data_IF_848474615368
#
_entry.id   IF_848474615368
#
_cell.length_a   1.000
_cell.length_b   1.000
_cell.length_c   1.000
_cell.angle_alpha   90.00
_cell.angle_beta   90.00
_cell.angle_gamma   90.00
#
_symmetry.space_group_name_H-M   'P 1'
#
loop_
_entity.id
_entity.type
_entity.pdbx_description
1 polymer ?
#
# COMPACT_ATOMS: atom_id res chain seq x y z
N UNK A 1 3.53 -7.88 -21.51
CA UNK A 1 4.31 -6.10 -21.52
C UNK A 1 5.03 -6.30 -20.09
N UNK A 2 5.87 -5.68 -19.73
CA UNK A 2 6.51 -5.73 -18.34
C UNK A 2 6.46 -4.44 -17.24
N UNK A 3 6.70 -4.62 -16.24
CA UNK A 3 6.03 -3.51 -15.36
C UNK A 3 6.98 -3.46 -14.32
N UNK A 4 7.77 -2.68 -13.41
CA UNK A 4 8.19 -2.55 -12.35
C UNK A 4 7.31 -2.37 -11.35
N UNK A 5 7.22 -2.90 -10.58
CA UNK A 5 6.02 -3.42 -9.43
C UNK A 5 6.28 -2.30 -8.67
N UNK A 6 7.46 -1.80 -7.60
CA UNK A 6 7.72 -0.94 -7.20
C UNK A 6 7.10 0.84 -7.37
N UNK A 7 7.66 0.86 -8.62
CA UNK A 7 7.28 1.59 -9.39
C UNK A 7 5.61 1.99 -9.24
N UNK A 8 4.79 0.82 -9.55
CA UNK A 8 3.60 1.20 -10.16
C UNK A 8 2.97 1.02 -8.37
N UNK A 9 2.90 0.34 -7.64
CA UNK A 9 3.13 0.45 -6.05
C UNK A 9 3.11 2.25 -5.56
N UNK A 10 3.94 2.85 -6.11
CA UNK A 10 4.23 3.90 -5.49
C UNK A 10 2.71 5.03 -6.19
N UNK A 11 3.20 5.06 -7.75
CA UNK A 11 1.74 5.95 -8.41
C UNK A 11 0.48 5.23 -8.32
N UNK A 12 -0.01 3.90 -7.79
CA UNK A 12 -1.07 3.42 -7.15
C UNK A 12 -1.67 4.33 -5.85
N UNK A 13 -0.86 3.89 -5.07
CA UNK A 13 -0.94 4.38 -3.69
C UNK A 13 -1.14 5.98 -3.62
N UNK A 14 -0.04 6.80 -4.34
CA UNK A 14 -0.65 7.76 -4.22
C UNK A 14 -1.65 8.04 -4.83
N UNK A 15 -2.56 7.72 -6.02
CA UNK A 15 -3.84 7.40 -6.78
C UNK A 15 -4.29 7.72 -5.36
N UNK A 16 -4.66 6.50 -4.75
CA UNK A 16 -5.49 6.13 -3.62
C UNK A 16 -5.33 7.13 -2.65
N UNK A 17 -4.01 8.18 -2.19
CA UNK A 17 -4.09 8.77 -1.20
C UNK A 17 -4.68 10.11 -1.96
N UNK A 18 -4.51 10.49 -2.74
CA UNK A 18 -5.34 11.82 -3.61
C UNK A 18 -6.91 11.27 -3.79
N UNK A 19 -7.30 10.16 -3.18
CA UNK A 19 -8.64 9.52 -4.37
C UNK A 19 -8.75 10.06 -5.87
N UNK A 20 -8.29 9.74 -6.85
CA UNK A 20 -8.12 10.25 -7.97
C UNK A 20 -9.42 9.28 -9.12
N UNK A 21 -9.76 9.92 -9.39
CA UNK A 21 -10.84 9.00 -10.77
C UNK A 21 -10.10 7.35 -11.42
N UNK A 22 -9.04 7.54 -11.74
CA UNK A 22 -8.49 6.44 -12.35
C UNK A 22 -8.21 5.64 -10.99
N UNK A 23 -8.04 5.52 -10.01
CA UNK A 23 -7.95 4.78 -8.58
C UNK A 23 -7.95 3.35 -8.86
N UNK A 24 -9.37 2.78 -9.65
CA UNK A 24 -9.57 1.66 -9.56
C UNK A 24 -8.87 0.92 -10.44
N UNK A 25 -8.22 1.44 -11.72
CA UNK A 25 -7.66 1.07 -12.78
C UNK A 25 -6.41 0.63 -12.47
N UNK A 26 -5.69 1.47 -11.63
CA UNK A 26 -4.34 1.37 -11.04
C UNK A 26 -4.20 -0.09 -10.05
N UNK A 27 -5.47 0.00 -9.20
CA UNK A 27 -5.59 -1.07 -8.46
C UNK A 27 -5.56 -2.42 -8.91
N UNK A 28 -6.58 -2.33 -10.33
CA UNK A 28 -6.81 -3.59 -10.84
C UNK A 28 -5.47 -4.50 -11.52
N UNK A 29 -4.43 -3.31 -12.04
CA UNK A 29 -3.24 -3.53 -12.76
C UNK A 29 -2.43 -3.81 -11.45
N UNK A 30 -2.22 -3.26 -10.49
CA UNK A 30 -0.97 -3.20 -9.25
C UNK A 30 -1.56 -4.93 -8.61
N UNK A 31 -3.09 -5.22 -8.59
CA UNK A 31 -3.72 -6.51 -8.16
C UNK A 31 -2.69 -7.41 -8.96
N UNK A 32 -3.37 -7.65 -10.05
CA UNK A 32 -2.70 -8.29 -11.26
C UNK A 32 -0.80 -8.95 -11.02
N UNK A 33 -0.01 -7.24 -11.04
CA UNK A 33 1.19 -7.22 -11.27
C UNK A 33 1.50 -8.28 -10.12
N UNK A 34 1.19 -8.07 -8.49
CA UNK A 34 1.61 -8.61 -7.16
C UNK A 34 0.97 -9.88 -7.34
N UNK A 35 0.01 -10.28 -7.92
CA UNK A 35 0.14 -11.94 -8.33
C UNK A 35 0.90 -12.60 -8.87
N UNK A 36 1.86 -11.76 -10.32
CA UNK A 36 2.80 -11.95 -11.05
C UNK A 36 4.21 -12.15 -10.45
N UNK A 37 4.29 -10.99 -9.61
CA UNK A 37 5.45 -11.02 -8.63
C UNK A 37 5.89 -11.93 -7.08
N UNK A 38 4.33 -13.00 -6.84
CA UNK A 38 4.87 -14.21 -5.98
C UNK A 38 5.28 -15.31 -6.62
N UNK A 39 5.57 -15.14 -7.67
CA UNK A 39 6.63 -16.47 -8.62
C UNK A 39 7.79 -15.70 -9.25
N UNK A 40 7.94 -14.64 -8.96
CA UNK A 40 8.84 -14.08 -9.51
C UNK A 40 10.42 -13.66 -8.78
N UNK A 41 11.75 -13.96 -9.37
CA UNK A 41 12.76 -13.29 -8.49
C UNK A 41 13.00 -11.78 -8.83
N UNK A 42 12.33 -11.21 -9.07
CA UNK A 42 12.45 -9.75 -9.57
C UNK A 42 11.45 -8.66 -9.64
N UNK A 43 11.45 -7.74 -9.15
CA UNK A 43 10.68 -6.48 -9.56
C UNK A 43 10.11 -6.06 -10.69
N UNK A 44 10.09 -6.46 -11.68
CA UNK A 44 9.85 -6.53 -13.56
C UNK A 44 9.01 -7.85 -13.94
N UNK A 45 7.79 -7.74 -13.71
CA UNK A 45 6.84 -8.74 -14.19
C UNK A 45 6.39 -8.82 -15.47
N UNK A 46 5.67 -9.64 -15.89
CA UNK A 46 5.02 -9.93 -16.78
C UNK A 46 3.54 -9.73 -16.98
N UNK A 47 3.02 -8.22 -17.25
CA UNK A 47 1.21 -8.40 -17.05
C UNK A 47 0.72 -8.23 -18.50
N UNK A 48 -0.51 -8.86 -18.57
CA UNK A 48 -1.37 -9.08 -19.70
C UNK A 48 -1.19 -7.61 -20.63
N UNK A 49 -1.25 -7.53 -22.00
CA UNK A 49 -1.15 -6.35 -22.43
C UNK A 49 -2.75 -5.63 -22.08
N UNK A 50 -3.74 -6.10 -22.24
CA UNK A 50 -5.68 -5.84 -22.19
C UNK A 50 -5.53 -5.24 -20.59
N UNK A 51 -4.83 -5.82 -19.47
CA UNK A 51 -4.65 -5.32 -17.96
C UNK A 51 -3.67 -3.83 -18.13
N UNK A 52 -2.70 -3.94 -18.87
CA UNK A 52 -2.03 -2.73 -18.92
C UNK A 52 -2.44 -1.11 -19.27
N UNK A 53 -3.05 -1.57 -20.38
CA UNK A 53 -3.94 -0.98 -21.22
C UNK A 53 -4.95 0.63 -20.17
N UNK A 54 -5.19 -0.40 -19.23
CA UNK A 54 -6.33 0.35 -18.20
C UNK A 54 -5.27 1.27 -17.55
N UNK A 55 -3.96 1.29 -17.47
CA UNK A 55 -3.50 1.75 -16.82
C UNK A 55 -3.61 3.91 -17.60
N UNK A 56 -4.02 4.40 -16.42
CA UNK A 56 -3.79 5.98 -17.25
C UNK A 56 -2.77 6.29 -17.49
N UNK A 57 -2.84 7.41 -18.26
CA UNK A 57 -1.74 7.98 -19.26
C UNK A 57 -0.61 8.51 -18.53
N UNK A 58 -0.76 9.03 -17.55
CA UNK A 58 0.71 9.53 -16.35
C UNK A 58 1.22 8.84 -15.16
N UNK A 59 0.27 7.22 -15.28
CA UNK A 59 0.93 6.63 -14.74
C UNK A 59 1.80 5.42 -15.85
N UNK A 60 0.98 5.56 -16.96
CA UNK A 60 1.78 3.97 -17.85
C UNK A 60 3.04 4.68 -18.13
N UNK A 61 3.24 6.09 -18.40
CA UNK A 61 4.44 7.14 -18.74
C UNK A 61 5.87 6.85 -17.41
N UNK A 62 5.27 6.44 -16.73
CA UNK A 62 6.15 6.64 -15.47
C UNK A 62 6.36 5.11 -14.61
N UNK A 63 5.63 4.25 -15.35
CA UNK A 63 6.04 2.50 -14.92
C UNK A 63 6.98 2.01 -15.48
N UNK A 64 7.38 2.78 -16.29
CA UNK A 64 8.65 1.79 -16.94
C UNK A 64 7.83 0.49 -17.60
N UNK A 65 7.24 1.16 -18.53
CA UNK A 65 6.71 0.05 -19.42
C UNK A 65 7.88 -0.57 -20.80
N UNK A 66 8.24 -1.81 -20.73
CA UNK A 66 9.56 -2.14 -20.75
C UNK A 66 9.47 -3.20 -21.98
N UNK A 67 9.52 -3.87 -23.07
CA UNK A 67 9.72 -5.05 -23.61
C UNK A 67 10.58 -6.22 -22.65
N UNK A 68 11.84 -5.44 -22.45
CA UNK A 68 13.46 -6.52 -22.58
C UNK A 68 14.10 -5.23 -21.65
N UNK A 69 13.75 -5.23 -20.34
CA UNK A 69 15.02 -4.58 -19.51
C UNK A 69 15.99 -5.29 -18.91
N UNK A 70 17.42 -4.64 -19.26
CA UNK A 70 18.44 -5.48 -18.45
C UNK A 70 17.87 -5.52 -17.03
N UNK A 71 18.00 -6.68 -16.79
CA UNK A 71 17.68 -6.98 -14.66
C UNK A 71 19.17 -6.66 -14.58
N UNK A 72 18.82 -5.65 -13.37
CA UNK A 72 20.27 -5.43 -12.43
C UNK A 72 20.17 -5.96 -10.96
N UNK A 73 20.97 -6.00 -9.98
CA UNK A 73 21.20 -6.55 -8.93
C UNK A 73 19.91 -5.98 -8.14
N UNK A 74 19.49 -4.47 -8.27
CA UNK A 74 18.71 -3.60 -7.72
C UNK A 74 17.12 -4.06 -8.26
N UNK A 75 16.90 -5.20 -8.65
CA UNK A 75 15.57 -5.57 -9.25
C UNK A 75 15.12 -6.76 -8.90
N UNK A 76 16.24 -7.64 -8.09
CA UNK A 76 15.70 -8.63 -7.40
C UNK A 76 15.45 -8.24 -6.60
N UNK A 77 14.06 -9.54 -6.08
CA UNK A 77 13.67 -9.50 -4.46
C UNK A 77 14.23 -10.16 -3.25
N UNK A 78 14.96 -9.71 -2.54
CA UNK A 78 15.22 -9.94 -1.13
C UNK A 78 14.02 -10.48 -0.28
N UNK A 79 14.26 -11.81 0.56
CA UNK A 79 13.55 -12.43 1.27
C UNK A 79 12.86 -11.55 2.39
N UNK A 80 13.27 -10.34 2.72
CA UNK A 80 13.16 -9.33 3.11
C UNK A 80 12.22 -8.56 3.27
N UNK A 81 11.80 -8.72 1.92
CA UNK A 81 10.71 -7.37 1.30
C UNK A 81 9.25 -8.19 1.65
N UNK A 82 9.05 -9.69 1.84
CA UNK A 82 7.94 -10.63 1.57
C UNK A 82 7.13 -9.61 2.62
N UNK A 83 7.44 -9.15 3.79
CA UNK A 83 6.30 -8.87 4.76
C UNK A 83 5.50 -7.81 4.06
N UNK A 84 6.31 -6.71 3.88
CA UNK A 84 5.87 -5.67 2.51
C UNK A 84 5.31 -6.07 1.27
N UNK A 85 5.59 -7.35 0.56
CA UNK A 85 5.44 -7.55 -0.17
C UNK A 85 3.25 -8.16 0.11
N UNK A 86 3.56 -9.04 0.90
CA UNK A 86 2.14 -9.33 1.58
C UNK A 86 1.07 -7.69 2.03
N UNK A 87 1.94 -6.90 2.90
CA UNK A 87 0.95 -6.16 3.08
C UNK A 87 0.39 -5.55 1.89
N UNK A 88 1.46 -5.20 0.68
CA UNK A 88 0.42 -4.61 -0.44
C UNK A 88 -0.30 -4.98 -1.19
N UNK A 89 -0.34 -6.50 -1.37
CA UNK A 89 -0.87 -7.42 -1.75
C UNK A 89 -2.89 -7.84 -1.03
N UNK A 90 -2.63 -7.69 0.00
CA UNK A 90 -3.68 -7.71 1.22
C UNK A 90 -4.46 -5.83 1.03
N UNK A 91 -3.75 -5.12 0.98
CA UNK A 91 -4.19 -3.95 1.19
C UNK A 91 -4.52 -3.19 -0.49
N UNK A 92 -4.22 -3.75 -1.19
CA UNK A 92 -4.85 -3.87 -2.77
C UNK A 92 -6.22 -4.10 -2.47
N UNK A 93 -6.26 -5.76 -2.39
CA UNK A 93 -7.74 -6.08 -2.18
C UNK A 93 -8.25 -5.11 -1.37
N UNK A 94 -7.97 -4.97 -0.02
CA UNK A 94 -8.87 -3.79 1.05
C UNK A 94 -9.56 -2.38 -0.04
N UNK A 95 -8.14 -1.87 -0.63
CA UNK A 95 -8.47 -1.16 -1.43
C UNK A 95 -9.27 -0.69 -2.51
N UNK A 96 -9.69 -2.22 -2.93
CA UNK A 96 -10.31 -1.86 -4.26
C UNK A 96 -12.25 -2.28 -3.54
N UNK A 97 -11.85 -3.28 -2.27
CA UNK A 97 -13.15 -3.73 -1.50
C UNK A 97 -13.72 -1.99 -1.18
N UNK A 98 -12.76 -1.25 -0.84
CA UNK A 98 -13.30 0.18 -0.11
C UNK A 98 -13.76 1.56 -1.44
N UNK A 99 -13.23 0.81 -2.78
CA UNK A 99 -13.66 1.59 -3.52
C UNK A 99 -14.82 1.45 -4.54
N UNK A 100 -14.80 0.09 -4.33
CA UNK A 100 -16.71 -0.82 -4.64
C UNK A 100 -17.74 0.31 -3.55
N UNK A 101 -17.34 -0.18 -2.29
CA UNK A 101 -18.05 0.72 -1.68
C UNK A 101 -18.39 1.45 -1.31
N UNK A 102 -17.64 2.55 -2.13
CA UNK A 102 -17.69 4.14 -2.22
C UNK A 102 -16.81 5.16 -0.34
N UNK A 103 -16.25 3.89 -0.04
CA UNK A 103 -15.54 4.47 0.83
C UNK A 103 -14.11 5.24 0.60
N UNK A 104 -14.48 6.81 0.58
CA UNK A 104 -13.35 7.48 0.05
C UNK A 104 -12.48 7.58 1.10
N UNK A 105 -12.35 8.01 2.46
CA UNK A 105 -12.11 7.72 3.55
C UNK A 105 -10.74 6.95 3.90
N UNK A 106 -11.30 5.77 4.32
CA UNK A 106 -10.56 4.57 4.14
C UNK A 106 -9.28 4.96 2.95
N UNK A 107 -9.70 4.44 1.78
CA UNK A 107 -8.98 4.90 0.76
C UNK A 107 -7.64 5.41 1.01
N UNK A 108 -7.90 6.94 1.32
CA UNK A 108 -7.09 8.06 1.56
C UNK A 108 -5.94 7.91 2.32
N UNK A 109 -6.85 7.18 3.51
CA UNK A 109 -5.76 6.89 5.12
C UNK A 109 -4.91 5.65 4.91
N UNK A 110 -5.18 4.89 4.37
CA UNK A 110 -4.72 3.40 3.66
C UNK A 110 -3.83 4.00 2.28
N UNK A 111 -4.25 4.40 1.24
CA UNK A 111 -2.85 5.55 0.18
C UNK A 111 -2.07 5.86 1.38
N UNK A 112 -2.28 6.87 2.61
CA UNK A 112 -1.26 7.22 2.79
C UNK A 112 -0.05 6.32 3.79
N UNK A 113 -1.33 5.82 4.30
CA UNK A 113 0.21 4.68 5.02
C UNK A 113 0.85 3.73 3.75
N UNK A 114 0.72 3.44 3.04
CA UNK A 114 1.10 2.71 2.03
C UNK A 114 2.16 3.38 0.93
N UNK A 115 1.89 4.71 0.57
CA UNK A 115 3.10 5.51 -0.49
C UNK A 115 4.14 5.11 -0.50
N UNK A 116 4.70 4.79 0.78
CA UNK A 116 6.43 4.53 1.18
C UNK A 116 6.77 3.12 0.85
N UNK A 117 5.68 2.27 0.59
CA UNK A 117 5.85 0.67 0.66
C UNK A 117 6.91 0.10 -0.30
N UNK A 118 6.72 1.14 -1.67
CA UNK A 118 7.62 0.63 -2.81
C UNK A 118 9.22 1.22 -2.16
N UNK A 119 9.71 1.67 -1.12
CA UNK A 119 10.44 1.99 -0.55
C UNK A 119 11.27 0.94 0.37
N UNK A 120 10.20 0.33 1.24
CA UNK A 120 10.49 -0.64 1.80
C UNK A 120 10.23 -2.52 0.98
N UNK A 121 10.09 -2.21 0.27
CA UNK A 121 10.21 -3.35 -0.21
C UNK A 121 11.75 -3.80 -1.17
N UNK A 122 12.21 -2.21 -1.53
CA UNK A 122 13.32 -2.29 -2.24
C UNK A 122 14.76 -1.86 -1.26
N UNK A 123 14.01 -1.76 -0.01
CA UNK A 123 15.07 -1.74 0.60
C UNK A 123 14.90 -1.99 2.16
N UNK A 124 14.57 -3.16 2.41
CA UNK A 124 13.82 -3.22 3.82
C UNK A 124 14.48 -2.50 5.40
N UNK A 125 15.90 -2.93 5.08
CA UNK A 125 16.87 -2.58 6.08
C UNK A 125 16.29 -1.10 6.37
N UNK A 126 16.19 -0.36 5.34
CA UNK A 126 15.44 1.32 5.69
C UNK A 126 13.97 1.63 6.19
N UNK A 127 13.82 0.62 6.65
CA UNK A 127 12.10 0.47 7.28
C UNK A 127 12.78 0.84 8.74
N UNK A 128 11.84 2.06 9.06
CA UNK A 128 11.91 2.49 10.92
C UNK A 128 10.34 2.50 11.34
N UNK A 129 10.36 1.33 11.93
CA UNK A 129 9.28 1.61 12.71
C UNK A 129 8.25 2.85 13.48
N UNK A 130 9.32 3.75 14.05
CA UNK A 130 8.91 4.67 14.63
C UNK A 130 8.68 5.81 13.70
N UNK A 131 9.05 6.05 12.69
CA UNK A 131 8.73 6.51 11.39
C UNK A 131 7.63 6.70 10.46
N UNK A 132 7.45 5.07 11.09
CA UNK A 132 6.25 4.40 10.01
C UNK A 132 5.19 4.48 10.95
N UNK A 133 4.96 4.66 11.96
CA UNK A 133 3.96 5.15 12.84
C UNK A 133 3.09 5.89 12.99
N UNK A 134 3.10 7.15 12.64
CA UNK A 134 2.09 8.06 12.17
C UNK A 134 1.21 7.67 10.71
N UNK A 135 2.07 6.99 9.88
CA UNK A 135 1.33 6.59 8.67
C UNK A 135 0.36 5.18 9.51
N UNK A 136 1.03 4.38 10.14
CA UNK A 136 -0.08 3.33 10.56
C UNK A 136 -1.07 3.86 11.55
N UNK A 137 -0.90 5.11 12.32
CA UNK A 137 -2.33 5.54 12.60
C UNK A 137 -3.01 6.17 11.69
N UNK A 138 -2.39 7.11 10.85
CA UNK A 138 -3.87 7.58 9.89
C UNK A 138 -4.37 6.32 9.34
N UNK A 139 -3.82 5.30 9.38
CA UNK A 139 -4.69 4.06 8.56
C UNK A 139 -5.51 3.48 9.96
N UNK A 140 -4.77 3.38 10.93
CA UNK A 140 -5.43 2.94 12.15
C UNK A 140 -7.32 3.64 12.54
N UNK A 141 -7.10 4.65 12.12
CA UNK A 141 -8.37 5.46 12.26
C UNK A 141 -9.40 4.62 11.72
N UNK A 142 -9.23 3.56 10.56
CA UNK A 142 -10.48 3.08 9.92
C UNK A 142 -9.95 1.55 10.38
N UNK A 143 -9.46 1.11 11.51
CA UNK A 143 -9.04 -0.33 11.82
C UNK A 143 -10.10 -0.86 11.70
N UNK A 144 -11.23 -1.02 12.39
CA UNK A 144 -12.51 -1.98 11.95
C UNK A 144 -13.10 -2.12 10.53
N UNK A 145 -13.02 -0.92 9.75
CA UNK A 145 -13.13 -1.65 8.09
C UNK A 145 -12.43 -2.03 7.55
N UNK A 146 -11.29 -1.91 8.11
CA UNK A 146 -9.92 -2.94 7.36
C UNK A 146 -10.43 -4.81 7.82
N UNK A 147 -9.88 -5.59 6.67
CA UNK A 147 -9.71 -7.00 7.00
C UNK A 147 -8.86 -7.64 8.26
N UNK A 148 -9.95 -8.19 8.84
CA UNK A 148 -8.82 -9.15 9.23
C UNK A 148 -7.62 -10.03 9.05
N UNK A 149 -7.40 -9.79 7.67
CA UNK A 149 -6.00 -9.83 6.98
C UNK A 149 -4.51 -8.72 6.89
N UNK A 150 -5.64 -7.77 6.69
CA UNK A 150 -4.71 -6.36 6.93
C UNK A 150 -4.04 -5.84 7.84
N UNK A 151 -5.54 -6.41 9.11
CA UNK A 151 -4.72 -5.53 10.34
C UNK A 151 -3.69 -7.11 10.93
N UNK A 152 -3.53 -8.05 10.69
CA UNK A 152 -2.79 -9.00 10.99
C UNK A 152 -1.46 -8.64 10.14
N UNK A 153 -1.48 -8.12 9.15
CA UNK A 153 -0.41 -8.03 8.07
C UNK A 153 0.74 -6.59 8.73
N UNK A 154 -0.79 -5.71 8.59
CA UNK A 154 -0.14 -4.16 9.32
C UNK A 154 0.96 -4.69 10.62
N UNK A 155 -0.05 -5.44 11.98
CA UNK A 155 0.41 -5.98 12.95
C UNK A 155 2.21 -6.29 12.98
N UNK A 156 2.24 -7.59 11.60
CA UNK A 156 3.51 -7.99 11.76
C UNK A 156 4.01 -7.17 11.11
N UNK A 157 4.12 -6.50 10.15
CA UNK A 157 5.37 -5.59 9.85
C UNK A 157 5.27 -3.95 10.65
N UNK A 158 4.95 -3.91 11.57
CA UNK A 158 5.29 -3.28 13.01
C UNK A 158 5.74 -3.68 14.18
N UNK A 159 5.97 -5.14 14.20
CA UNK A 159 6.08 -5.85 15.09
C UNK A 159 5.32 -5.62 16.24
N UNK A 160 3.99 -5.81 16.50
CA UNK A 160 2.78 -5.82 16.94
C UNK A 160 1.71 -6.74 17.29
N UNK A 161 1.57 -7.32 18.44
CA UNK A 161 -0.01 -7.89 18.00
C UNK A 161 -1.20 -7.00 18.18
N UNK A 162 -1.88 -7.62 16.96
CA UNK A 162 -2.99 -7.06 17.14
C UNK A 162 -3.98 -6.24 18.60
N UNK A 163 -3.76 -6.89 19.82
CA UNK A 163 -4.44 -6.56 20.85
C UNK A 163 -3.60 -5.18 20.98
N UNK A 164 -2.51 -5.14 21.03
CA UNK A 164 -1.61 -4.07 21.48
C UNK A 164 -1.94 -2.86 20.33
N UNK A 165 -1.95 -3.30 18.81
CA UNK A 165 -2.07 -2.58 18.16
C UNK A 165 -3.72 -1.85 18.60
N UNK A 166 -4.48 -2.51 18.65
CA UNK A 166 -6.02 -1.82 19.31
C UNK A 166 -5.68 -0.40 20.08
N UNK A 167 -5.02 -1.61 21.30
CA UNK A 167 -4.86 -0.27 22.61
C UNK A 167 -4.30 0.96 22.05
N UNK A 168 -3.11 0.73 21.47
CA UNK A 168 -2.69 2.05 20.87
C UNK A 168 -3.85 2.66 19.87
N UNK A 169 -4.14 2.27 19.01
CA UNK A 169 -4.94 3.19 18.36
C UNK A 169 -6.28 3.36 19.27
N UNK A 170 -6.66 2.67 19.84
CA UNK A 170 -7.70 3.67 20.92
C UNK A 170 -7.25 4.72 21.87
N UNK A 171 -6.22 4.47 22.41
CA UNK A 171 -5.91 5.25 23.09
C UNK A 171 -5.67 6.77 23.06
N UNK A 172 -5.24 6.80 21.32
CA UNK A 172 -5.13 8.33 21.24
C UNK A 172 -6.61 8.80 21.04
N UNK A 173 -7.19 7.83 20.11
CA UNK A 173 -8.80 8.80 19.97
C UNK A 173 -9.37 9.69 21.51
N UNK A 174 -8.78 9.27 22.58
CA UNK A 174 -8.78 9.87 23.56
C UNK A 174 -8.64 10.73 23.90
N UNK A 175 -7.04 11.00 23.37
CA UNK A 175 -6.50 12.42 23.73
C UNK A 175 -7.10 13.50 22.43
N UNK A 176 -7.51 13.15 21.45
CA UNK A 176 -7.82 14.13 20.86
C UNK A 176 -8.66 14.52 20.41
N UNK A 177 -10.10 13.83 21.40
CA UNK A 177 -10.87 14.34 21.85
C UNK A 177 -11.07 14.79 22.89
N UNK A 178 -10.41 14.79 23.82
CA UNK A 178 -10.03 16.16 25.00
C UNK A 178 -9.31 17.36 24.90
N UNK A 179 -8.99 17.49 23.34
CA UNK A 179 -8.68 18.77 23.31
C UNK A 179 -9.28 19.36 22.20
N UNK A 180 -10.17 18.68 21.70
CA UNK A 180 -11.41 19.81 21.24
C UNK A 180 -12.08 19.97 22.01
N UNK A 181 -12.48 19.61 23.26
CA UNK A 181 -13.25 20.24 24.24
C UNK A 181 -13.03 21.30 25.03
N UNK A 182 -11.74 21.85 24.71
CA UNK A 182 -11.43 23.08 25.29
C UNK A 182 -11.30 24.38 24.88
N UNK A 183 -11.95 24.41 23.13
CA UNK A 183 -11.95 25.56 22.58
C UNK A 183 -13.51 25.94 22.50
N UNK A 184 -14.61 25.57 23.40
CA UNK A 184 -15.79 25.95 23.55
C UNK A 184 -16.01 26.68 24.33
N UNK A 185 -14.79 27.30 24.93
CA UNK A 185 -15.68 28.45 26.63
C UNK A 185 -15.41 29.78 26.05
#
# INVERSE_FOLDING_TARGET
MRINVPKLMYQTFQHCRLVRSNTDNCLQVLAVALTMLQHSTTFIVPVPRSVAKCLPHDVAEKVSVIWFPPIHRHDMIHTDARPFLTLASIATQDLQRFWREEQTQPIRALGYALHNLHAFVRTPSCFDRECYFHSFYIAGRYWANMSPALQHQFCAVMNLSCEEAQKILSDQEIQLSSLSSVGEE
#
